data_IF_397966481343
#
_entry.id   IF_397966481343
#
_cell.length_a   1.000
_cell.length_b   1.000
_cell.length_c   1.000
_cell.angle_alpha   90.00
_cell.angle_beta   90.00
_cell.angle_gamma   90.00
#
_symmetry.space_group_name_H-M   'P 1'
#
loop_
_entity.id
_entity.type
_entity.pdbx_description
1 polymer ?
#
# COMPACT_ATOMS: atom_id res chain seq x y z
N UNK A 1 28.47 47.44 -49.50
CA UNK A 1 28.25 47.84 -47.98
C UNK A 1 26.60 46.34 -47.59
N UNK A 2 27.91 45.45 -47.36
CA UNK A 2 26.81 43.78 -46.62
C UNK A 2 26.53 43.71 -45.72
N UNK A 3 25.73 44.09 -44.59
CA UNK A 3 25.04 43.77 -43.29
C UNK A 3 25.30 41.99 -42.72
N UNK A 4 25.49 41.51 -41.76
CA UNK A 4 25.62 40.43 -41.99
C UNK A 4 24.48 40.14 -40.38
N UNK A 5 22.95 39.59 -41.19
CA UNK A 5 22.08 39.43 -40.45
C UNK A 5 21.87 37.36 -40.25
N UNK A 6 22.01 37.25 -39.07
CA UNK A 6 22.14 35.54 -38.86
C UNK A 6 22.94 35.20 -37.51
N UNK A 7 22.71 35.80 -37.03
CA UNK A 7 23.75 35.43 -35.57
C UNK A 7 22.49 35.11 -34.21
N UNK A 8 21.40 35.80 -34.53
CA UNK A 8 20.36 35.44 -33.30
C UNK A 8 19.71 34.69 -33.11
N UNK A 9 19.27 33.94 -34.21
CA UNK A 9 18.65 32.50 -33.73
C UNK A 9 18.38 31.55 -33.42
N UNK A 10 19.99 31.11 -33.16
CA UNK A 10 20.37 29.74 -32.84
C UNK A 10 20.13 29.79 -31.36
N UNK A 11 20.30 31.05 -30.44
CA UNK A 11 20.62 30.78 -29.51
C UNK A 11 19.20 30.65 -28.32
N UNK A 12 17.94 31.33 -29.04
CA UNK A 12 16.47 31.13 -28.38
C UNK A 12 16.17 29.98 -28.88
N UNK A 13 16.54 28.97 -29.57
CA UNK A 13 15.91 27.40 -29.42
C UNK A 13 16.76 26.70 -28.92
N UNK A 14 17.85 26.37 -28.26
CA UNK A 14 18.47 25.48 -26.99
C UNK A 14 17.46 25.99 -25.93
N UNK A 15 16.97 27.26 -25.70
CA UNK A 15 16.12 27.01 -24.03
C UNK A 15 15.31 26.66 -23.91
N UNK A 16 14.34 27.10 -24.94
CA UNK A 16 13.21 26.01 -25.17
C UNK A 16 13.18 24.47 -25.35
N UNK A 17 14.22 23.89 -25.39
CA UNK A 17 14.46 22.20 -25.42
C UNK A 17 14.84 21.77 -24.15
N UNK A 18 15.42 22.54 -22.97
CA UNK A 18 15.83 22.42 -21.55
C UNK A 18 14.94 22.72 -21.11
N UNK A 19 13.81 23.06 -21.38
CA UNK A 19 12.22 23.18 -20.87
C UNK A 19 11.74 22.42 -20.52
N UNK A 20 11.86 21.42 -21.27
CA UNK A 20 10.82 20.17 -21.47
C UNK A 20 11.20 18.93 -20.93
N UNK A 21 12.81 18.91 -20.17
CA UNK A 21 12.88 17.73 -19.45
C UNK A 21 12.57 17.78 -17.81
N UNK A 22 12.39 18.92 -17.46
CA UNK A 22 11.95 18.91 -15.90
C UNK A 22 10.43 18.87 -15.86
N UNK A 23 9.20 18.21 -16.60
CA UNK A 23 7.94 17.66 -16.53
C UNK A 23 7.72 16.56 -15.79
N UNK A 24 8.69 15.66 -16.32
CA UNK A 24 8.47 13.94 -15.80
C UNK A 24 9.59 13.67 -14.48
N UNK A 25 9.72 14.39 -13.92
CA UNK A 25 10.45 13.93 -11.73
C UNK A 25 8.85 13.60 -11.48
N UNK A 26 8.06 12.74 -12.03
CA UNK A 26 7.52 12.17 -10.74
C UNK A 26 7.25 11.18 -9.59
N UNK A 27 7.63 12.08 -9.09
CA UNK A 27 8.05 12.02 -7.35
C UNK A 27 7.35 10.89 -7.71
N UNK A 28 8.01 9.11 -7.79
CA UNK A 28 7.48 8.05 -7.62
C UNK A 28 7.38 8.04 -5.46
N UNK A 29 6.03 8.23 -5.48
CA UNK A 29 5.87 7.66 -3.86
C UNK A 29 6.08 6.41 -3.48
N UNK A 30 6.44 6.35 -2.68
CA UNK A 30 6.76 4.57 -2.22
C UNK A 30 5.26 4.29 -2.07
N UNK A 31 5.29 2.68 -2.40
CA UNK A 31 3.93 2.10 -2.15
C UNK A 31 3.21 2.40 -0.42
N UNK A 32 4.12 2.16 0.08
CA UNK A 32 3.75 2.20 1.69
C UNK A 32 3.31 3.93 1.77
N UNK A 33 3.63 4.91 1.31
CA UNK A 33 3.38 5.94 1.50
C UNK A 33 1.94 6.62 1.22
N UNK A 34 1.77 5.66 -0.52
CA UNK A 34 0.44 5.66 -0.52
C UNK A 34 -0.74 4.64 0.17
N UNK A 35 -0.11 3.71 0.72
CA UNK A 35 -0.96 2.86 1.77
C UNK A 35 -1.59 3.42 2.81
N UNK A 36 -0.04 4.26 3.44
CA UNK A 36 -1.01 5.04 4.59
C UNK A 36 -1.55 6.29 4.41
N UNK A 37 -1.47 7.03 3.56
CA UNK A 37 -2.24 8.01 2.94
C UNK A 37 -3.40 7.55 3.22
N UNK A 38 -3.96 6.56 2.05
CA UNK A 38 -5.18 5.42 1.93
C UNK A 38 -6.27 5.33 3.40
N UNK A 39 -5.67 4.85 3.76
CA UNK A 39 -5.79 4.64 5.71
C UNK A 39 -5.68 5.69 6.36
N UNK A 40 -5.48 6.78 6.40
CA UNK A 40 -5.47 8.42 7.17
C UNK A 40 -7.01 8.74 6.09
N UNK A 41 -6.94 9.00 4.96
CA UNK A 41 -8.14 9.35 4.17
C UNK A 41 -9.20 8.02 4.78
N UNK A 42 -9.10 7.06 5.15
CA UNK A 42 -10.59 6.17 5.22
C UNK A 42 -10.71 6.76 6.79
N UNK A 43 -9.78 7.16 7.94
CA UNK A 43 -10.23 7.75 9.20
C UNK A 43 -10.73 8.84 8.94
N UNK A 44 -10.49 9.87 7.89
CA UNK A 44 -11.19 11.13 7.59
C UNK A 44 -12.40 10.59 7.35
N UNK A 45 -13.03 9.96 6.55
CA UNK A 45 -14.28 9.64 6.25
C UNK A 45 -15.27 8.99 6.81
N UNK A 46 -14.93 7.84 8.07
CA UNK A 46 -15.19 7.65 8.92
C UNK A 46 -15.38 8.68 9.89
N UNK A 47 -14.88 10.02 9.86
CA UNK A 47 -15.31 10.81 11.29
C UNK A 47 -16.10 11.88 10.74
N UNK A 48 -16.39 11.66 9.45
CA UNK A 48 -17.20 12.76 8.71
C UNK A 48 -18.58 12.01 8.66
N UNK A 49 -18.81 10.10 8.51
CA UNK A 49 -19.83 9.73 7.62
C UNK A 49 -20.30 9.13 9.20
N UNK A 50 -20.12 8.91 10.15
CA UNK A 50 -20.49 8.41 11.67
C UNK A 50 -20.35 9.28 12.70
N UNK A 51 -21.80 10.01 13.14
CA UNK A 51 -22.72 10.58 13.97
C UNK A 51 -22.37 10.38 15.41
N UNK A 52 -22.25 9.26 15.65
CA UNK A 52 -22.33 8.18 16.65
C UNK A 52 -20.73 8.08 17.55
N UNK A 53 -20.16 9.08 18.46
CA UNK A 53 -18.82 8.67 18.60
C UNK A 53 -18.20 7.79 19.31
N UNK A 54 -19.46 6.78 19.65
CA UNK A 54 -18.81 5.29 20.24
C UNK A 54 -18.44 4.90 19.05
N UNK A 55 -19.37 4.66 18.41
CA UNK A 55 -19.46 3.91 17.20
C UNK A 55 -18.62 4.13 15.97
N UNK A 56 -18.16 5.81 16.02
CA UNK A 56 -16.80 6.30 15.15
C UNK A 56 -15.84 6.12 16.22
N UNK A 57 -15.17 6.03 17.27
CA UNK A 57 -13.96 5.21 18.04
C UNK A 57 -13.80 4.19 17.68
N UNK A 58 -14.85 3.18 17.65
CA UNK A 58 -14.31 1.83 17.06
C UNK A 58 -14.26 1.26 15.74
N UNK A 59 -15.27 2.21 14.82
CA UNK A 59 -14.46 2.18 13.68
C UNK A 59 -13.07 2.44 13.20
N UNK A 60 -12.67 3.63 13.62
CA UNK A 60 -11.09 3.60 13.76
C UNK A 60 -10.14 2.82 14.50
N UNK A 61 -10.78 2.39 15.35
CA UNK A 61 -10.17 1.28 15.93
C UNK A 61 -10.50 0.10 15.23
N UNK A 62 -10.81 -0.46 14.10
CA UNK A 62 -10.73 -1.80 13.57
C UNK A 62 -9.92 -1.43 12.33
N UNK A 63 -9.71 -0.29 12.07
CA UNK A 63 -8.99 0.47 10.62
C UNK A 63 -7.51 0.33 11.08
N UNK A 64 -7.45 0.52 12.62
CA UNK A 64 -6.22 0.27 12.68
C UNK A 64 -5.80 -0.77 13.04
N UNK A 65 -6.40 -2.21 13.46
CA UNK A 65 -6.33 -3.07 13.44
C UNK A 65 -6.06 -4.09 12.41
N UNK A 66 -6.86 -3.60 10.86
CA UNK A 66 -6.64 -3.92 9.62
C UNK A 66 -5.38 -3.62 9.05
N UNK A 67 -4.70 -2.09 9.32
CA UNK A 67 -3.44 -1.66 8.94
C UNK A 67 -2.16 -2.10 9.32
N UNK A 68 -2.54 -2.71 10.61
CA UNK A 68 -0.74 -3.29 11.40
C UNK A 68 -1.29 -5.02 10.94
N UNK A 69 -2.32 -5.47 10.64
CA UNK A 69 -2.41 -7.04 10.65
C UNK A 69 -2.37 -7.01 9.03
N UNK A 70 -2.19 -6.02 8.00
CA UNK A 70 -1.70 -6.08 6.83
C UNK A 70 -0.26 -5.62 6.64
N UNK A 71 0.34 -4.56 7.58
CA UNK A 71 2.07 -4.25 8.01
C UNK A 71 2.48 -5.52 8.07
N UNK A 72 2.04 -6.10 9.08
CA UNK A 72 2.67 -7.72 9.97
C UNK A 72 2.93 -8.11 8.89
N UNK A 73 1.83 -8.65 7.93
CA UNK A 73 1.38 -9.53 6.85
C UNK A 73 3.14 -9.52 6.09
N UNK A 74 3.04 -8.08 5.62
CA UNK A 74 3.99 -7.66 4.68
C UNK A 74 5.57 -8.15 4.87
N UNK A 75 5.86 -7.56 6.36
CA UNK A 75 6.92 -7.46 7.04
C UNK A 75 7.22 -9.28 6.94
N UNK A 76 5.85 -10.41 7.37
CA UNK A 76 6.62 -11.67 7.18
C UNK A 76 6.95 -12.13 5.92
N UNK A 77 5.91 -11.59 4.78
CA UNK A 77 6.48 -12.43 3.48
C UNK A 77 7.61 -11.38 3.08
N UNK A 78 8.44 -10.17 3.83
CA UNK A 78 9.28 -10.18 3.54
C UNK A 78 10.65 -11.23 3.67
N UNK A 79 10.60 -11.78 4.89
CA UNK A 79 11.46 -12.22 6.15
C UNK A 79 11.30 -13.81 5.51
N UNK A 80 10.42 -14.15 4.59
CA UNK A 80 9.83 -15.24 4.76
C UNK A 80 10.78 -15.92 2.83
N UNK A 81 10.46 -14.84 2.18
CA UNK A 81 11.54 -14.74 1.15
C UNK A 81 12.70 -14.79 1.55
N UNK A 82 13.53 -13.99 2.51
CA UNK A 82 15.18 -14.11 2.98
C UNK A 82 14.90 -16.11 3.07
N UNK A 83 14.18 -16.14 3.78
CA UNK A 83 14.54 -17.45 5.04
C UNK A 83 14.46 -18.52 3.72
N UNK A 84 13.32 -18.97 2.38
CA UNK A 84 13.32 -19.47 1.56
C UNK A 84 14.17 -19.50 0.33
N UNK A 85 15.34 -18.53 0.39
CA UNK A 85 16.77 -18.09 -0.51
C UNK A 85 17.28 -18.87 0.65
N UNK A 86 18.19 -18.84 1.35
CA UNK A 86 18.90 -19.44 2.55
C UNK A 86 18.67 -21.29 2.94
N UNK A 87 17.55 -21.50 2.91
CA UNK A 87 17.00 -22.49 2.67
C UNK A 87 17.59 -23.75 1.26
N UNK A 88 17.08 -22.80 -0.14
CA UNK A 88 17.51 -23.03 -1.07
C UNK A 88 19.02 -23.26 -1.61
N UNK A 89 19.63 -22.39 -0.89
CA UNK A 89 20.84 -21.82 -1.18
C UNK A 89 21.82 -23.16 -0.58
N UNK A 90 21.56 -23.85 0.71
CA UNK A 90 21.80 -25.13 1.30
C UNK A 90 21.35 -26.23 0.86
N UNK A 91 22.41 -27.12 -0.11
CA UNK A 91 21.90 -27.95 -0.78
C UNK A 91 22.03 -29.70 0.36
N UNK A 92 22.29 -29.33 1.54
CA UNK A 92 22.18 -30.34 2.59
C UNK A 92 21.31 -30.15 3.51
N UNK A 93 20.08 -29.27 2.97
CA UNK A 93 18.58 -28.97 3.77
C UNK A 93 17.55 -29.84 3.36
N UNK A 94 17.25 -31.21 4.42
CA UNK A 94 16.72 -31.93 4.47
C UNK A 94 14.87 -31.76 4.05
N UNK A 95 14.88 -32.95 2.79
CA UNK A 95 13.57 -32.32 2.33
C UNK A 95 12.36 -31.79 3.50
N UNK A 96 12.53 -32.56 5.04
CA UNK A 96 11.66 -32.32 5.93
C UNK A 96 11.39 -31.11 6.54
N UNK A 97 12.74 -30.57 6.40
CA UNK A 97 12.51 -29.14 7.18
C UNK A 97 12.06 -28.46 6.06
N UNK A 98 12.57 -28.31 5.08
CA UNK A 98 11.73 -27.52 4.33
C UNK A 98 10.03 -27.64 4.24
N UNK A 99 9.68 -28.57 4.56
CA UNK A 99 8.12 -29.16 4.20
C UNK A 99 7.77 -28.45 5.83
N UNK A 100 8.20 -28.44 6.68
CA UNK A 100 7.61 -28.23 8.05
C UNK A 100 8.05 -26.76 7.80
N UNK A 101 8.59 -25.63 7.54
CA UNK A 101 8.18 -24.46 7.55
C UNK A 101 7.47 -24.28 6.25
N UNK A 102 7.07 -24.96 4.86
CA UNK A 102 6.04 -24.55 4.59
C UNK A 102 4.98 -24.48 5.35
N UNK A 103 4.48 -25.58 5.87
CA UNK A 103 3.15 -25.73 6.89
C UNK A 103 3.24 -24.83 8.32
N UNK A 104 4.62 -24.40 8.53
CA UNK A 104 4.16 -23.34 9.34
C UNK A 104 3.66 -21.86 8.73
N UNK A 105 4.71 -21.48 7.57
CA UNK A 105 3.89 -20.59 6.73
C UNK A 105 2.65 -20.50 6.26
N UNK A 106 1.68 -21.36 5.61
CA UNK A 106 0.33 -22.07 5.37
C UNK A 106 -0.49 -21.67 6.76
N UNK A 107 0.17 -21.60 8.02
CA UNK A 107 -0.79 -21.70 9.51
C UNK A 107 -1.01 -20.25 9.61
N UNK A 108 0.48 -19.53 9.69
CA UNK A 108 0.36 -17.81 9.42
C UNK A 108 -0.42 -17.19 8.77
N UNK A 109 -0.35 -17.66 7.45
CA UNK A 109 -1.44 -17.02 6.03
C UNK A 109 -2.27 -17.38 6.60
N UNK A 110 -2.86 -18.40 7.00
CA UNK A 110 -3.98 -19.01 7.47
C UNK A 110 -4.70 -17.35 8.73
N UNK A 111 -4.05 -17.45 9.41
CA UNK A 111 -4.26 -16.62 10.60
C UNK A 111 -4.18 -15.63 10.61
N UNK A 112 -3.51 -14.80 9.45
CA UNK A 112 -3.81 -13.11 9.03
C UNK A 112 -4.93 -13.03 8.35
N UNK A 113 -5.00 -13.51 7.34
CA UNK A 113 -6.48 -14.15 6.50
C UNK A 113 -7.44 -13.94 7.33
N UNK A 114 -8.22 -14.66 8.86
CA UNK A 114 -9.22 -14.74 9.76
C UNK A 114 -8.91 -13.50 10.21
N UNK A 115 -7.71 -13.14 10.68
CA UNK A 115 -8.20 -11.73 11.98
C UNK A 115 -8.56 -10.48 10.60
N UNK A 116 -8.08 -10.67 9.36
CA UNK A 116 -8.36 -9.49 8.86
C UNK A 116 -9.78 -9.44 8.11
N UNK A 117 -10.03 -10.56 7.97
CA UNK A 117 -11.80 -10.65 7.94
C UNK A 117 -12.46 -10.79 9.01
N UNK A 118 -12.03 -11.11 10.33
CA UNK A 118 -13.01 -10.32 11.68
C UNK A 118 -13.09 -9.17 11.71
N UNK A 119 -11.53 -8.98 11.20
CA UNK A 119 -12.11 -7.20 11.74
C UNK A 119 -12.84 -6.51 10.06
N UNK A 120 -12.51 -6.60 9.30
CA UNK A 120 -13.55 -6.17 8.45
C UNK A 120 -14.83 -6.23 8.58
N UNK A 121 -15.31 -7.82 8.78
CA UNK A 121 -17.00 -8.08 9.00
C UNK A 121 -16.91 -7.31 10.51
N UNK A 122 -16.09 -7.13 11.42
CA UNK A 122 -16.65 -6.19 12.53
C UNK A 122 -16.95 -4.48 12.10
N UNK A 123 -15.84 -4.37 11.53
CA UNK A 123 -16.22 -2.88 10.90
C UNK A 123 -17.48 -2.66 9.76
N UNK A 124 -17.85 -3.65 9.37
CA UNK A 124 -19.15 -3.49 8.41
C UNK A 124 -20.27 -3.91 9.45
N UNK A 125 -20.49 -4.33 10.31
CA UNK A 125 -21.27 -4.85 11.86
C UNK A 125 -21.17 -3.71 12.44
N UNK A 126 -20.49 -3.06 12.42
CA UNK A 126 -20.43 -1.40 13.82
C UNK A 126 -21.08 0.22 12.70
N UNK A 127 -21.04 -0.01 11.35
CA UNK A 127 -21.60 0.57 10.32
C UNK A 127 -23.37 0.60 10.02
N UNK A 128 -24.13 1.71 10.13
CA UNK A 128 -25.24 1.66 8.89
C UNK A 128 -25.11 1.78 7.60
N UNK A 129 -26.26 0.93 7.27
CA UNK A 129 -26.08 0.80 5.53
C UNK A 129 -25.76 2.07 4.92
N UNK A 130 -26.08 3.24 4.98
CA UNK A 130 -25.75 4.57 4.48
C UNK A 130 -24.40 5.00 5.05
N UNK A 131 -23.59 4.75 6.09
CA UNK A 131 -22.67 4.74 6.71
C UNK A 131 -21.49 4.19 5.49
N UNK A 132 -22.02 2.95 5.45
CA UNK A 132 -21.07 2.06 4.35
C UNK A 132 -20.60 2.07 3.56
N UNK A 133 -21.95 3.02 2.63
CA UNK A 133 -21.86 3.61 1.52
C UNK A 133 -20.85 4.85 1.39
N UNK A 134 -21.25 5.90 2.87
CA UNK A 134 -20.31 7.01 2.43
C UNK A 134 -18.38 6.69 2.28
N UNK A 135 -18.85 5.20 3.10
CA UNK A 135 -17.09 5.15 3.35
C UNK A 135 -16.55 4.05 2.29
N UNK A 136 -17.50 3.58 1.69
CA UNK A 136 -16.95 2.23 0.57
C UNK A 136 -15.84 2.51 -0.49
N UNK A 137 -15.78 4.01 -1.04
CA UNK A 137 -14.77 4.33 -1.90
C UNK A 137 -13.41 4.31 -1.41
N UNK A 138 -13.30 4.96 0.13
CA UNK A 138 -11.91 5.55 0.53
C UNK A 138 -11.47 4.09 1.33
N UNK A 139 -12.66 3.09 1.71
CA UNK A 139 -12.45 1.62 2.59
C UNK A 139 -11.37 0.86 0.74
N UNK A 140 -11.93 1.03 -0.11
CA UNK A 140 -11.59 -0.62 -1.33
C UNK A 140 -10.02 0.57 -1.34
N UNK A 141 -10.14 1.75 -1.72
CA UNK A 141 -9.09 2.41 -2.11
C UNK A 141 -7.69 2.24 -0.82
N UNK A 142 -7.97 2.32 -0.15
CA UNK A 142 -6.94 1.72 1.38
C UNK A 142 -6.75 0.64 1.40
N UNK A 143 -7.84 -0.70 1.10
CA UNK A 143 -7.63 -2.07 0.60
C UNK A 143 -6.61 -2.55 -0.77
N UNK A 144 -6.71 -1.50 -1.31
CA UNK A 144 -5.90 -1.70 -2.62
C UNK A 144 -4.52 -1.39 -2.31
N UNK A 145 -4.36 -0.36 -1.83
CA UNK A 145 -3.22 0.28 -2.09
C UNK A 145 -2.26 -0.76 -0.75
N UNK A 146 -2.56 -1.26 0.24
CA UNK A 146 -2.37 -2.29 0.71
C UNK A 146 -1.61 -3.72 0.13
N UNK A 147 -2.85 -3.87 -0.27
CA UNK A 147 -2.92 -5.00 -1.64
C UNK A 147 -1.60 -4.80 -2.52
N UNK A 148 -1.50 -3.58 -3.12
CA UNK A 148 0.07 -3.29 -4.29
C UNK A 148 1.04 -3.08 -3.11
N UNK A 149 1.14 -2.68 -2.18
CA UNK A 149 2.02 -2.39 -1.46
C UNK A 149 2.95 -4.04 -1.22
N UNK A 150 1.78 -4.64 -0.75
CA UNK A 150 2.46 -6.35 -0.55
C UNK A 150 2.53 -6.74 -1.96
N UNK A 151 2.18 -6.36 -2.44
CA UNK A 151 2.37 -7.26 -4.45
C UNK A 151 3.82 -6.74 -4.73
N UNK A 152 4.76 -5.88 -4.32
CA UNK A 152 6.33 -4.69 -4.42
C UNK A 152 7.23 -5.37 -3.65
N UNK A 153 6.77 -6.91 -2.53
CA UNK A 153 7.79 -6.81 -1.93
C UNK A 153 8.44 -8.12 -3.51
#
# INVERSE_FOLDING_TARGET
MHKPFGRTIGALLCIAVASLFIACAKDDVAPVDVEKQAFEDLRAEIVEAISDPVREAEAIRLVGVLEEDLAALRTNIAARKTHVRELNANYDTPRAEFEAYLAGVEAEVRDHKRRVSEAHRALLANVTAEERSAIAKTHTKAMNAAITTIQSI
#
